data_IF_401012620727
#
_entry.id   IF_401012620727
#
_cell.length_a   1.000
_cell.length_b   1.000
_cell.length_c   1.000
_cell.angle_alpha   90.00
_cell.angle_beta   90.00
_cell.angle_gamma   90.00
#
_symmetry.space_group_name_H-M   'P 1'
#
loop_
_entity.id
_entity.type
_entity.pdbx_description
1 polymer ?
#
# COMPACT_ATOMS: atom_id res chain seq x y z
N UNK A 1 -6.55 -11.42 7.17
CA UNK A 1 -6.61 -12.04 6.29
C UNK A 1 -6.59 -13.99 6.33
N UNK A 2 -4.94 -13.76 6.68
CA UNK A 2 -3.82 -15.04 6.30
C UNK A 2 -4.42 -16.23 7.60
N UNK A 3 -4.72 -15.81 8.92
CA UNK A 3 -4.85 -16.41 10.01
C UNK A 3 -6.55 -16.87 10.15
N UNK A 4 -7.05 -16.18 9.02
CA UNK A 4 -8.71 -16.63 9.36
C UNK A 4 -8.46 -17.90 7.97
N UNK A 5 -8.21 -17.67 6.91
CA UNK A 5 -7.90 -18.48 6.15
C UNK A 5 -7.35 -20.08 6.42
N UNK A 6 -6.13 -19.92 6.99
CA UNK A 6 -5.65 -21.21 8.05
C UNK A 6 -6.62 -21.66 8.43
N UNK A 7 -7.44 -20.96 10.06
CA UNK A 7 -8.26 -21.08 10.92
C UNK A 7 -9.47 -22.16 10.27
N UNK A 8 -10.32 -21.64 9.11
CA UNK A 8 -10.97 -22.21 8.21
C UNK A 8 -10.53 -23.68 7.83
N UNK A 9 -9.51 -23.79 6.91
CA UNK A 9 -8.48 -25.02 6.16
C UNK A 9 -8.66 -26.01 8.00
N UNK A 10 -8.02 -25.65 8.83
CA UNK A 10 -7.89 -26.58 9.62
C UNK A 10 -9.42 -26.63 10.47
N UNK A 11 -10.20 -25.96 10.69
CA UNK A 11 -11.78 -26.37 11.17
C UNK A 11 -12.07 -27.39 9.91
N UNK A 12 -11.95 -27.27 8.40
CA UNK A 12 -12.70 -28.17 7.66
C UNK A 12 -11.59 -29.43 7.90
N UNK A 13 -9.91 -29.48 8.29
CA UNK A 13 -9.32 -30.40 7.95
C UNK A 13 -10.05 -31.64 9.48
N UNK A 14 -10.61 -31.26 10.78
CA UNK A 14 -10.84 -31.04 11.84
C UNK A 14 -12.31 -32.26 11.86
N UNK A 15 -13.03 -31.32 11.02
CA UNK A 15 -14.32 -32.30 11.05
C UNK A 15 -14.22 -33.34 9.73
N UNK A 16 -13.16 -33.35 9.20
CA UNK A 16 -12.98 -34.53 8.67
C UNK A 16 -12.39 -35.48 8.55
N UNK A 17 -11.68 -35.27 9.32
CA UNK A 17 -10.97 -36.00 10.88
C UNK A 17 -9.78 -36.60 10.05
N UNK A 18 -9.17 -35.73 9.46
CA UNK A 18 -7.97 -35.61 8.83
C UNK A 18 -6.68 -35.70 9.85
N UNK A 19 -5.53 -36.51 9.60
CA UNK A 19 -4.67 -36.79 10.65
C UNK A 19 -3.36 -36.12 10.52
N UNK A 20 -2.96 -36.30 9.14
CA UNK A 20 -1.78 -36.01 8.71
C UNK A 20 -1.82 -35.18 7.77
N UNK A 21 -1.43 -33.92 7.74
CA UNK A 21 -1.68 -32.94 6.84
C UNK A 21 -0.31 -32.10 6.82
N UNK A 22 -0.29 -31.47 5.46
CA UNK A 22 0.96 -30.39 4.88
C UNK A 22 0.28 -29.26 4.46
N UNK A 23 0.13 -28.10 5.47
CA UNK A 23 -0.34 -27.15 4.75
C UNK A 23 0.84 -26.32 4.43
N UNK A 24 0.63 -25.97 3.35
CA UNK A 24 1.23 -24.89 2.00
C UNK A 24 0.91 -23.64 2.29
N UNK A 25 1.21 -22.55 2.65
CA UNK A 25 1.30 -21.02 2.36
C UNK A 25 2.24 -20.13 2.05
N UNK A 26 1.83 -19.16 1.19
CA UNK A 26 2.46 -18.59 0.37
C UNK A 26 3.09 -17.16 1.73
N UNK A 27 2.41 -17.21 2.85
CA UNK A 27 2.95 -16.11 3.71
C UNK A 27 3.89 -16.89 4.61
N UNK A 28 5.61 -16.66 4.60
CA UNK A 28 6.32 -16.87 5.17
C UNK A 28 6.50 -16.21 6.66
N UNK A 29 5.23 -15.36 6.87
CA UNK A 29 5.15 -14.90 8.23
C UNK A 29 4.17 -15.78 9.53
N UNK A 30 3.19 -16.53 8.88
CA UNK A 30 2.12 -16.94 9.24
C UNK A 30 3.53 -18.69 9.72
N UNK A 31 3.88 -19.43 8.81
CA UNK A 31 4.35 -20.29 8.58
C UNK A 31 5.42 -20.23 9.72
N UNK A 32 6.20 -18.85 10.03
CA UNK A 32 7.54 -19.33 10.82
C UNK A 32 6.54 -18.63 11.97
N UNK A 33 5.59 -18.08 12.68
CA UNK A 33 4.76 -17.98 13.66
C UNK A 33 4.15 -19.50 13.81
N UNK A 34 3.39 -20.22 13.30
CA UNK A 34 3.15 -21.84 13.40
C UNK A 34 3.98 -22.48 13.65
N UNK A 35 5.61 -22.51 13.27
CA UNK A 35 6.66 -23.44 13.78
C UNK A 35 7.33 -22.77 14.80
N UNK A 36 6.79 -21.96 15.59
CA UNK A 36 7.28 -21.26 16.55
C UNK A 36 8.43 -20.32 16.47
N UNK A 37 9.16 -20.46 15.29
CA UNK A 37 10.43 -19.50 15.23
C UNK A 37 9.92 -17.90 15.49
N UNK A 38 8.90 -17.78 15.30
CA UNK A 38 8.53 -16.23 15.29
C UNK A 38 7.56 -15.76 16.42
N UNK A 39 7.60 -14.81 16.97
CA UNK A 39 6.69 -14.50 17.92
C UNK A 39 5.39 -13.54 17.44
N UNK A 40 4.27 -13.97 17.98
CA UNK A 40 3.18 -12.93 17.70
C UNK A 40 3.21 -11.49 18.08
N UNK A 41 3.47 -10.75 18.11
CA UNK A 41 3.00 -9.59 18.78
C UNK A 41 1.85 -8.72 19.06
N UNK A 42 1.09 -8.75 17.48
CA UNK A 42 -0.04 -7.92 17.72
C UNK A 42 -1.41 -8.52 18.68
N UNK A 43 -1.92 -7.91 19.31
CA UNK A 43 -3.14 -8.69 20.13
C UNK A 43 -4.18 -9.53 19.53
N UNK A 44 -4.41 -8.69 18.34
CA UNK A 44 -5.26 -9.16 17.86
C UNK A 44 -4.78 -10.60 16.96
N UNK A 45 -3.72 -10.40 16.23
CA UNK A 45 -3.48 -12.07 15.88
C UNK A 45 -3.38 -12.88 17.19
N UNK A 46 -2.89 -12.61 17.99
CA UNK A 46 -2.61 -13.24 19.24
C UNK A 46 -3.45 -14.51 19.16
N UNK A 47 -5.22 -13.86 19.31
CA UNK A 47 -6.47 -14.25 19.38
C UNK A 47 -6.51 -15.72 18.58
N UNK A 48 -6.31 -15.11 17.33
CA UNK A 48 -6.19 -15.94 16.18
C UNK A 48 -5.44 -16.99 15.82
N UNK A 49 -3.94 -16.82 16.61
CA UNK A 49 -3.00 -17.36 16.65
C UNK A 49 -3.39 -18.80 17.65
N UNK A 50 -3.56 -18.30 18.73
CA UNK A 50 -4.06 -19.38 19.57
C UNK A 50 -5.27 -20.21 19.42
N UNK A 51 -6.29 -19.83 18.36
CA UNK A 51 -7.45 -20.45 17.96
C UNK A 51 -6.78 -21.46 16.87
N UNK A 52 -5.83 -20.68 15.83
CA UNK A 52 -5.28 -21.99 15.20
C UNK A 52 -4.34 -22.97 15.37
N UNK A 53 -3.70 -23.14 17.15
CA UNK A 53 -2.99 -23.38 17.79
C UNK A 53 -3.72 -24.66 18.28
N UNK A 54 -4.91 -24.43 18.48
CA UNK A 54 -6.24 -24.96 19.30
C UNK A 54 -6.28 -26.15 17.91
N UNK A 55 -6.72 -25.94 17.26
CA UNK A 55 -7.46 -26.11 16.08
C UNK A 55 -6.34 -27.18 15.66
N UNK A 56 -4.66 -26.92 15.46
CA UNK A 56 -3.63 -27.99 15.07
C UNK A 56 -3.39 -29.06 16.07
N UNK A 57 -3.94 -28.63 17.58
CA UNK A 57 -3.32 -29.69 18.68
C UNK A 57 -4.92 -30.71 18.09
N UNK A 58 -5.78 -30.97 17.72
CA UNK A 58 -6.59 -31.78 17.38
C UNK A 58 -6.17 -32.65 15.89
N UNK A 59 -5.08 -32.15 15.39
CA UNK A 59 -4.51 -32.84 14.61
C UNK A 59 -3.41 -33.59 14.91
N UNK A 60 -3.04 -34.75 14.41
CA UNK A 60 -2.07 -36.10 14.85
C UNK A 60 -0.79 -35.38 14.21
N UNK A 61 -0.48 -34.94 13.31
CA UNK A 61 0.86 -34.53 12.78
C UNK A 61 0.02 -33.12 11.45
N UNK A 62 1.00 -32.28 11.94
CA UNK A 62 0.88 -31.05 11.04
C UNK A 62 2.29 -30.36 10.42
N UNK A 63 2.68 -30.29 9.77
CA UNK A 63 3.58 -29.44 8.72
C UNK A 63 3.34 -28.45 7.92
N UNK A 64 4.42 -27.32 8.45
CA UNK A 64 4.49 -26.07 7.58
C UNK A 64 5.05 -25.92 6.48
N UNK A 65 4.71 -25.93 5.34
CA UNK A 65 5.66 -25.10 4.39
C UNK A 65 5.55 -24.22 3.47
N UNK A 66 6.39 -23.34 3.50
CA UNK A 66 6.54 -22.10 2.26
C UNK A 66 6.47 -22.49 1.20
N UNK A 67 5.99 -22.17 0.07
CA UNK A 67 5.42 -21.55 -1.03
C UNK A 67 6.03 -20.42 -1.65
N UNK A 68 6.79 -20.27 -2.69
CA UNK A 68 6.77 -19.11 -3.19
C UNK A 68 5.40 -18.51 -4.20
N UNK A 69 5.43 -17.41 -4.25
CA UNK A 69 4.03 -16.84 -4.58
C UNK A 69 4.00 -16.84 -5.94
N UNK A 70 4.47 -17.32 -6.49
CA UNK A 70 4.85 -17.72 -8.22
C UNK A 70 4.21 -18.92 -8.48
N UNK A 71 4.34 -19.78 -7.50
CA UNK A 71 4.01 -21.51 -7.18
C UNK A 71 2.52 -21.78 -6.65
N UNK A 72 1.47 -20.66 -6.49
CA UNK A 72 0.70 -20.33 -5.60
C UNK A 72 -0.60 -20.35 -6.66
N UNK A 73 -0.58 -20.27 -7.51
CA UNK A 73 -1.79 -19.65 -8.92
C UNK A 73 -2.86 -20.86 -8.68
N UNK A 74 -2.70 -21.84 -8.37
CA UNK A 74 -3.94 -22.35 -8.26
C UNK A 74 -4.99 -22.02 -6.52
N UNK A 75 -3.69 -21.90 -5.54
CA UNK A 75 -4.68 -21.54 -4.36
C UNK A 75 -5.43 -19.80 -5.07
N UNK A 76 -4.75 -18.87 -5.40
CA UNK A 76 -4.89 -17.66 -5.89
C UNK A 76 -6.56 -17.69 -7.14
N UNK A 77 -6.36 -18.72 -7.44
CA UNK A 77 -7.75 -18.76 -8.62
C UNK A 77 -8.89 -19.21 -7.79
N UNK A 78 -8.60 -20.71 -6.59
CA UNK A 78 -9.54 -20.99 -5.97
C UNK A 78 -10.13 -19.64 -4.84
N UNK A 79 -9.06 -18.92 -4.01
CA UNK A 79 -9.21 -17.81 -3.21
C UNK A 79 -10.23 -17.17 -4.15
N UNK A 80 -10.06 -16.93 -5.43
CA UNK A 80 -10.78 -15.47 -5.97
C UNK A 80 -11.88 -16.37 -6.37
N UNK A 81 -12.20 -17.28 -6.99
CA UNK A 81 -13.11 -18.12 -7.23
C UNK A 81 -14.92 -18.12 -6.10
N UNK A 82 -13.89 -18.26 -4.96
CA UNK A 82 -14.90 -18.47 -3.69
C UNK A 82 -15.37 -17.26 -3.34
N UNK A 83 -14.30 -16.19 -3.72
CA UNK A 83 -15.19 -14.88 -3.14
C UNK A 83 -16.39 -13.96 -4.12
N UNK A 84 -15.84 -14.80 -4.93
CA UNK A 84 -16.92 -14.32 -6.70
C UNK A 84 -18.15 -15.02 -5.95
N UNK A 85 -17.78 -15.89 -5.77
CA UNK A 85 -19.38 -16.98 -5.27
C UNK A 85 -20.21 -16.23 -4.21
N UNK A 86 -19.26 -16.04 -3.24
CA UNK A 86 -19.63 -14.99 -1.99
C UNK A 86 -20.38 -13.75 -2.23
N UNK A 87 -20.39 -13.43 -3.26
CA UNK A 87 -20.77 -11.90 -3.76
C UNK A 87 -22.73 -11.73 -4.31
N UNK A 88 -22.79 -12.95 -4.09
CA UNK A 88 -24.38 -13.42 -4.79
C UNK A 88 -25.41 -13.54 -3.51
N UNK A 89 -24.88 -13.30 -2.64
CA UNK A 89 -25.63 -14.27 -1.14
C UNK A 89 -25.29 -13.38 0.23
N UNK A 90 -25.08 -12.07 0.11
CA UNK A 90 -24.92 -11.49 1.97
C UNK A 90 -24.11 -10.33 1.79
N UNK A 91 -24.03 -9.64 0.32
CA UNK A 91 -23.32 -8.50 0.33
C UNK A 91 -24.33 -7.46 -0.60
N UNK A 92 -25.74 -6.98 -0.25
CA UNK A 92 -26.48 -5.81 -0.33
C UNK A 92 -25.38 -4.63 0.24
N UNK A 93 -24.50 -4.08 -0.31
CA UNK A 93 -23.71 -3.04 -0.40
C UNK A 93 -25.27 -2.13 -0.39
N UNK A 94 -25.54 -1.23 0.45
CA UNK A 94 -26.66 -0.21 0.66
C UNK A 94 -26.35 0.37 -1.18
N UNK A 95 -27.76 -0.08 -1.84
CA UNK A 95 -27.53 0.61 -2.99
C UNK A 95 -26.65 2.07 -3.34
N UNK A 96 -26.35 2.51 -3.85
CA UNK A 96 -25.30 3.18 -4.33
C UNK A 96 -26.15 4.33 -5.24
N UNK A 97 -26.46 4.86 -3.61
CA UNK A 97 -27.64 5.99 -4.20
C UNK A 97 -26.99 6.98 -5.50
N UNK A 98 -27.25 6.27 -6.75
CA UNK A 98 -27.20 7.41 -7.62
C UNK A 98 -28.15 8.61 -7.69
N UNK A 99 -27.88 9.18 -6.85
CA UNK A 99 -28.14 11.03 -6.34
C UNK A 99 -26.43 11.51 -5.71
N UNK A 100 -25.69 11.07 -6.57
CA UNK A 100 -24.16 11.82 -6.65
C UNK A 100 -24.86 13.15 -6.69
N UNK A 101 -24.85 14.31 -6.09
CA UNK A 101 -25.17 15.77 -5.98
C UNK A 101 -24.09 15.69 -6.81
N UNK A 102 -24.93 16.62 -8.11
CA UNK A 102 -23.54 17.06 -8.98
C UNK A 102 -22.93 18.24 -8.87
N UNK A 103 -23.38 18.70 -7.50
CA UNK A 103 -22.59 19.46 -6.86
C UNK A 103 -21.66 19.59 -5.46
N UNK A 104 -21.13 17.86 -5.52
CA UNK A 104 -20.47 17.36 -4.61
C UNK A 104 -19.15 17.15 -5.18
N UNK A 105 -17.70 17.02 -4.06
CA UNK A 105 -16.33 16.66 -4.70
C UNK A 105 -16.03 15.27 -5.13
N UNK A 106 -15.69 14.86 -6.48
CA UNK A 106 -15.83 13.61 -6.84
C UNK A 106 -13.96 12.88 -6.58
N UNK A 107 -13.95 11.81 -6.23
CA UNK A 107 -12.43 11.62 -6.71
C UNK A 107 -12.38 11.07 -7.66
N UNK A 108 -11.37 11.39 -8.69
CA UNK A 108 -10.89 10.88 -9.38
C UNK A 108 -10.28 9.60 -9.92
N UNK A 109 -9.06 9.84 -8.89
CA UNK A 109 -8.08 8.52 -8.62
C UNK A 109 -7.37 8.95 -7.50
N UNK A 110 -6.47 7.74 -6.86
CA UNK A 110 -5.58 8.03 -6.11
C UNK A 110 -4.34 7.07 -6.37
N UNK A 111 -3.17 7.62 -5.59
CA UNK A 111 -1.89 7.18 -5.73
C UNK A 111 -1.28 6.75 -4.35
N UNK A 112 -1.14 5.73 -3.85
CA UNK A 112 0.00 5.99 -2.53
C UNK A 112 1.37 5.37 -3.31
N UNK A 113 2.21 5.83 -2.14
CA UNK A 113 3.60 5.61 -2.58
C UNK A 113 4.63 5.04 -0.83
N UNK A 114 5.53 4.36 -0.55
CA UNK A 114 6.31 4.10 0.41
C UNK A 114 7.91 3.86 0.19
N UNK A 115 8.74 4.23 0.74
CA UNK A 115 10.00 4.83 0.30
C UNK A 115 11.00 4.31 1.50
N UNK A 116 12.28 3.94 1.32
CA UNK A 116 13.01 3.86 2.31
C UNK A 116 13.97 5.29 2.42
N UNK A 117 14.16 5.43 3.50
CA UNK A 117 14.93 7.11 3.67
C UNK A 117 16.42 6.59 3.37
N UNK A 118 16.63 5.27 3.86
CA UNK A 118 18.40 5.59 3.88
C UNK A 118 18.67 4.65 2.16
N UNK A 119 17.55 4.06 1.57
CA UNK A 119 17.51 4.39 -0.04
C UNK A 119 17.45 5.86 -0.99
N UNK A 120 17.67 6.77 0.09
CA UNK A 120 17.19 7.97 -0.73
C UNK A 120 18.12 8.56 -0.13
N UNK A 121 18.67 8.68 1.08
CA UNK A 121 19.77 9.25 1.30
C UNK A 121 21.54 8.70 0.73
N UNK A 122 21.34 7.42 0.20
CA UNK A 122 22.90 6.91 -0.44
C UNK A 122 22.62 7.56 -1.79
N UNK A 123 21.27 8.18 -2.34
CA UNK A 123 21.19 8.23 -3.71
C UNK A 123 21.66 9.70 -3.64
N UNK A 124 21.03 10.23 -2.64
CA UNK A 124 21.53 11.91 -2.37
C UNK A 124 23.38 11.95 -2.25
N UNK A 125 23.77 10.94 -1.31
CA UNK A 125 25.24 10.67 -0.83
C UNK A 125 25.89 10.45 -2.44
N UNK A 126 25.52 9.49 -3.20
CA UNK A 126 26.18 9.04 -4.49
C UNK A 126 26.29 9.92 -5.62
N UNK A 127 24.66 10.87 -6.00
CA UNK A 127 24.76 11.90 -7.12
C UNK A 127 24.99 12.94 -6.77
N UNK A 128 24.59 13.32 -5.52
CA UNK A 128 24.26 15.00 -5.02
C UNK A 128 23.48 15.55 -5.70
N UNK A 129 23.97 16.98 -6.35
CA UNK A 129 23.01 17.71 -6.73
C UNK A 129 22.07 17.06 -8.33
N UNK A 130 22.92 16.37 -8.89
CA UNK A 130 22.62 15.88 -10.14
C UNK A 130 21.27 15.05 -10.16
N UNK A 131 21.62 14.13 -9.15
CA UNK A 131 19.87 13.63 -8.13
C UNK A 131 19.01 14.31 -7.96
N UNK A 132 19.45 15.30 -6.91
CA UNK A 132 18.51 16.34 -6.30
C UNK A 132 17.89 17.28 -7.50
N UNK A 133 18.42 17.56 -7.84
CA UNK A 133 17.88 18.83 -9.26
C UNK A 133 16.90 18.24 -9.86
N UNK A 134 16.89 16.54 -10.42
CA UNK A 134 16.37 16.08 -11.41
C UNK A 134 15.16 15.69 -10.94
N UNK A 135 15.26 15.42 -9.28
CA UNK A 135 13.77 15.21 -9.32
C UNK A 135 12.85 16.27 -8.29
N UNK A 136 13.38 17.36 -7.72
CA UNK A 136 13.11 18.48 -6.82
C UNK A 136 13.18 19.66 -7.60
N UNK A 137 12.36 20.21 -6.99
CA UNK A 137 12.13 22.22 -7.45
C UNK A 137 13.33 22.60 -6.22
N UNK A 138 13.82 23.98 -6.75
CA UNK A 138 14.67 24.49 -6.03
C UNK A 138 13.71 25.05 -4.26
N UNK A 139 12.71 25.02 -4.41
CA UNK A 139 11.53 25.40 -3.41
C UNK A 139 12.13 24.24 -3.13
N UNK A 140 11.87 23.04 -3.11
CA UNK A 140 11.41 22.03 -2.38
C UNK A 140 12.98 21.41 -1.84
N UNK A 141 14.17 21.81 -2.36
CA UNK A 141 15.67 21.41 -2.00
C UNK A 141 15.66 22.68 -0.67
N UNK A 142 15.62 23.88 -0.83
CA UNK A 142 15.56 24.57 -0.01
C UNK A 142 14.54 24.26 1.58
N UNK A 143 13.44 23.88 1.13
CA UNK A 143 12.62 23.60 2.61
C UNK A 143 13.62 22.36 3.24
N UNK A 144 13.92 21.11 2.46
CA UNK A 144 14.80 20.53 3.09
C UNK A 144 15.70 20.35 3.34
N UNK A 145 16.85 20.99 2.85
CA UNK A 145 17.85 21.07 3.19
C UNK A 145 17.67 22.15 4.91
N UNK A 146 16.57 22.85 5.17
CA UNK A 146 16.87 23.60 6.40
C UNK A 146 16.08 22.86 7.24
N UNK A 147 15.94 21.49 7.40
CA UNK A 147 15.33 20.56 8.14
C UNK A 147 16.55 19.82 8.98
N UNK A 148 16.49 19.40 10.18
CA UNK A 148 17.21 18.80 11.19
C UNK A 148 17.73 17.74 10.21
N UNK A 149 17.04 16.77 9.68
CA UNK A 149 16.53 15.38 8.90
C UNK A 149 16.62 16.12 7.79
N UNK A 150 17.33 15.91 6.70
CA UNK A 150 16.95 17.09 5.03
C UNK A 150 16.76 14.96 4.37
N UNK A 151 17.29 13.91 4.82
CA UNK A 151 16.54 12.70 4.21
C UNK A 151 15.55 12.43 4.25
N UNK A 152 14.88 12.16 5.40
CA UNK A 152 13.37 12.09 5.94
C UNK A 152 12.40 13.12 4.70
N UNK A 153 12.95 14.03 4.94
CA UNK A 153 12.40 15.45 3.93
C UNK A 153 12.24 15.14 2.72
N UNK A 154 13.10 14.96 1.83
CA UNK A 154 13.31 14.35 0.98
C UNK A 154 12.82 13.25 0.82
N UNK A 155 12.68 12.34 0.85
CA UNK A 155 12.21 10.84 1.10
C UNK A 155 10.56 10.50 1.00
N UNK A 156 10.20 11.54 2.08
CA UNK A 156 8.42 11.88 1.81
C UNK A 156 7.97 12.87 0.45
N UNK A 157 8.70 13.79 0.38
CA UNK A 157 8.39 14.41 -1.35
C UNK A 157 9.15 13.47 -2.17
N UNK A 158 9.91 12.63 -2.72
CA UNK A 158 9.84 11.43 -3.37
C UNK A 158 8.83 11.16 -3.53
N UNK A 159 8.17 10.08 -2.09
CA UNK A 159 7.47 9.87 -2.02
C UNK A 159 5.79 10.03 -2.66
N UNK A 160 5.77 11.42 -2.25
CA UNK A 160 4.50 12.43 -2.50
C UNK A 160 4.16 12.33 -4.04
N UNK A 161 5.64 12.79 -5.02
CA UNK A 161 5.82 13.03 -6.31
C UNK A 161 4.99 11.48 -6.91
N UNK A 162 5.45 10.55 -6.46
CA UNK A 162 5.14 9.06 -7.13
C UNK A 162 4.14 8.67 -6.88
N UNK A 163 3.40 9.26 -5.49
CA UNK A 163 2.23 8.90 -5.66
C UNK A 163 1.14 9.76 -6.68
N UNK A 164 1.81 10.71 -6.46
CA UNK A 164 1.12 11.77 -7.41
C UNK A 164 1.04 11.28 -9.51
N UNK A 165 2.66 10.84 -9.30
CA UNK A 165 2.57 9.97 -11.11
C UNK A 165 1.64 9.10 -10.99
N UNK A 166 1.25 8.31 -10.03
CA UNK A 166 0.46 7.13 -9.94
C UNK A 166 -0.98 7.70 -10.04
N UNK A 167 -1.46 8.65 -8.87
CA UNK A 167 -2.82 9.30 -9.49
C UNK A 167 -3.35 9.67 -11.00
N UNK A 168 -2.01 10.44 -11.40
CA UNK A 168 -1.80 10.75 -12.84
C UNK A 168 -2.32 9.92 -13.91
N UNK A 169 -1.79 8.79 -13.80
CA UNK A 169 -2.19 7.54 -14.50
C UNK A 169 -0.64 7.49 -15.54
N UNK A 170 0.09 8.26 -15.75
CA UNK A 170 1.24 8.53 -16.27
C UNK A 170 2.58 7.83 -15.67
N UNK A 171 2.91 6.74 -14.46
CA UNK A 171 4.48 6.26 -14.50
C UNK A 171 5.18 7.22 -14.80
N UNK A 172 6.27 6.62 -14.69
CA UNK A 172 8.08 7.14 -15.25
C UNK A 172 7.73 7.45 -16.72
N UNK A 173 6.96 7.53 -17.40
CA UNK A 173 6.84 7.69 -18.88
C UNK A 173 6.34 8.57 -19.91
N UNK A 174 5.31 9.40 -19.42
CA UNK A 174 4.35 9.82 -20.39
C UNK A 174 4.18 11.11 -20.18
N UNK A 175 5.44 11.86 -20.25
CA UNK A 175 5.28 13.38 -20.61
C UNK A 175 5.05 13.93 -19.21
N UNK A 176 5.01 13.42 -18.13
CA UNK A 176 5.17 14.55 -16.98
C UNK A 176 6.47 14.06 -16.36
N UNK A 177 7.08 15.57 -15.94
CA UNK A 177 8.85 15.06 -15.43
C UNK A 177 8.45 15.47 -13.74
N UNK A 178 9.10 14.67 -13.06
CA UNK A 178 9.27 15.05 -11.49
C UNK A 178 9.40 15.94 -11.34
N UNK A 179 9.93 17.14 -11.85
CA UNK A 179 9.83 18.98 -11.52
C UNK A 179 8.35 19.04 -11.65
N UNK A 180 7.48 18.60 -12.53
CA UNK A 180 6.05 18.70 -12.89
C UNK A 180 5.04 19.53 -12.02
N UNK A 181 5.10 18.41 -10.10
CA UNK A 181 4.94 18.14 -9.46
C UNK A 181 6.02 18.88 -8.38
N UNK A 182 4.98 19.74 -7.66
CA UNK A 182 5.94 20.53 -6.50
C UNK A 182 5.38 20.21 -4.74
N UNK A 183 5.60 19.80 -4.18
CA UNK A 183 5.26 19.50 -2.49
C UNK A 183 5.43 20.76 -1.81
N UNK A 184 4.57 21.55 -1.67
CA UNK A 184 4.77 22.81 -1.27
C UNK A 184 4.22 22.97 0.49
N UNK A 185 4.62 23.65 1.12
CA UNK A 185 4.25 24.21 2.55
C UNK A 185 4.12 25.31 3.22
N UNK A 186 3.27 26.06 3.34
CA UNK A 186 3.21 27.25 3.61
C UNK A 186 1.72 27.46 4.94
N UNK A 187 2.56 26.74 5.71
CA UNK A 187 1.49 26.80 7.07
C UNK A 187 0.15 25.50 6.74
N UNK A 188 0.10 24.90 7.67
CA UNK A 188 -1.16 23.78 7.56
C UNK A 188 -0.41 22.30 6.97
N UNK A 189 -1.54 22.02 5.70
CA UNK A 189 -1.27 20.60 5.56
C UNK A 189 -0.65 20.86 4.13
N UNK A 190 0.47 19.67 3.28
CA UNK A 190 1.03 19.77 2.48
C UNK A 190 0.53 19.93 1.47
N UNK A 191 0.40 21.05 0.54
CA UNK A 191 -0.13 20.65 -1.08
C UNK A 191 0.62 20.40 -2.08
N UNK A 192 -0.36 19.57 -2.83
CA UNK A 192 0.43 20.33 -4.96
C UNK A 192 0.52 20.79 -5.44
N UNK A 193 1.41 21.35 -6.20
CA UNK A 193 1.52 22.32 -7.35
C UNK A 193 1.55 21.51 -8.41
N UNK A 194 1.14 21.49 -9.37
CA UNK A 194 1.00 20.91 -10.75
C UNK A 194 1.79 22.00 -11.91
N UNK A 195 3.10 21.59 -12.59
CA UNK A 195 3.12 22.33 -13.98
C UNK A 195 3.31 21.88 -15.20
N UNK A 196 4.01 21.88 -15.98
CA UNK A 196 4.07 21.38 -17.19
C UNK A 196 2.89 20.10 -17.80
N UNK A 197 3.87 19.18 -17.77
CA UNK A 197 3.21 18.18 -18.05
C UNK A 197 2.10 17.41 -17.21
N UNK A 198 2.56 17.09 -16.20
CA UNK A 198 1.64 17.08 -14.49
C UNK A 198 0.40 18.21 -14.86
N UNK A 199 0.48 19.33 -15.25
CA UNK A 199 -1.02 20.32 -15.29
C UNK A 199 -1.61 19.94 -16.50
N UNK A 200 -1.01 19.55 -17.72
CA UNK A 200 -1.75 19.26 -18.78
C UNK A 200 -2.20 17.90 -18.62
N UNK A 201 -1.61 16.98 -17.91
CA UNK A 201 -2.68 15.49 -18.04
C UNK A 201 -4.20 16.06 -16.64
N UNK A 202 -3.44 16.54 -15.56
CA UNK A 202 -5.04 16.69 -14.91
C UNK A 202 -5.92 17.33 -15.21
N UNK A 203 -5.44 18.59 -16.33
CA UNK A 203 -6.35 18.94 -16.89
C UNK A 203 -7.04 18.23 -17.87
N UNK A 204 -6.47 16.89 -18.65
CA UNK A 204 -7.32 15.96 -19.42
C UNK A 204 -8.05 15.44 -18.54
N UNK A 205 -7.94 14.64 -17.11
CA UNK A 205 -8.41 14.07 -16.14
C UNK A 205 -9.60 14.89 -15.55
N UNK A 206 -10.15 16.47 -15.69
CA UNK A 206 -10.60 17.32 -15.40
C UNK A 206 -10.73 17.54 -13.59
N UNK A 207 -9.04 17.93 -13.65
CA UNK A 207 -8.74 17.15 -11.69
C UNK A 207 -8.46 18.76 -11.62
N UNK A 208 -9.75 19.17 -10.47
CA UNK A 208 -9.48 20.59 -9.64
C UNK A 208 -8.70 21.01 -8.63
N UNK A 209 -8.75 19.99 -7.68
CA UNK A 209 -8.08 19.79 -6.59
C UNK A 209 -7.12 18.30 -6.46
N UNK A 210 -6.06 18.60 -5.25
CA UNK A 210 -5.36 17.50 -5.25
C UNK A 210 -4.94 17.50 -3.72
N UNK A 211 -5.36 16.33 -2.86
CA UNK A 211 -5.10 16.48 -1.11
C UNK A 211 -4.06 15.35 -1.18
N UNK A 212 -2.89 15.94 -0.59
CA UNK A 212 -2.30 15.29 -0.12
C UNK A 212 -1.75 15.01 1.09
N UNK A 213 -1.79 13.72 1.55
CA UNK A 213 -1.08 13.33 2.99
C UNK A 213 0.64 12.79 2.83
N UNK A 214 1.61 12.86 3.76
CA UNK A 214 2.79 12.46 3.69
C UNK A 214 2.85 12.19 5.44
N UNK A 215 3.48 10.77 5.54
CA UNK A 215 4.25 10.60 6.72
C UNK A 215 5.13 10.51 6.71
N UNK A 216 6.41 10.25 7.79
CA UNK A 216 7.75 9.78 7.53
C UNK A 216 8.51 9.11 9.55
N UNK A 217 8.91 8.00 9.43
CA UNK A 217 9.64 7.46 10.44
C UNK A 217 11.39 8.26 10.04
N UNK A 218 12.25 7.43 10.94
CA UNK A 218 13.72 7.17 10.64
C UNK A 218 14.02 6.21 9.28
N UNK A 219 12.80 5.60 9.21
CA UNK A 219 13.28 4.29 8.08
C UNK A 219 12.80 4.68 6.92
N UNK A 220 11.22 4.84 6.95
CA UNK A 220 10.18 4.81 5.76
C UNK A 220 9.86 5.96 5.54
N UNK A 221 9.00 6.91 4.80
CA UNK A 221 8.52 7.69 4.15
C UNK A 221 7.16 7.03 3.48
N UNK A 222 5.85 7.67 3.43
CA UNK A 222 4.89 7.17 2.46
C UNK A 222 3.94 8.48 2.47
N UNK A 223 3.29 8.49 1.07
CA UNK A 223 2.45 9.39 0.59
C UNK A 223 1.21 8.50 -0.07
N UNK A 224 -0.04 9.25 0.22
CA UNK A 224 -0.90 8.99 -0.50
C UNK A 224 -1.64 10.85 -1.10
N UNK A 225 -2.14 10.12 -2.35
CA UNK A 225 -2.82 11.82 -3.42
C UNK A 225 -4.12 10.86 -3.59
N UNK A 226 -4.84 11.83 -3.29
CA UNK A 226 -6.74 12.08 -4.31
C UNK A 226 -6.27 12.88 -5.13
N UNK A 227 -6.63 12.64 -6.63
CA UNK A 227 -7.36 13.94 -7.25
C UNK A 227 -8.65 13.73 -7.26
N UNK A 228 -9.18 14.65 -7.12
CA UNK A 228 -10.75 14.99 -6.62
C UNK A 228 -11.18 16.04 -8.24
N UNK A 229 -11.95 16.27 -8.14
CA UNK A 229 -13.21 16.64 -9.50
C UNK A 229 -14.07 17.78 -8.49
N UNK A 230 -14.28 19.13 -8.20
CA UNK A 230 -14.89 19.71 -7.86
C UNK A 230 -15.86 20.42 -9.38
N UNK A 231 -17.04 19.81 -9.07
CA UNK A 231 -17.49 20.42 -10.15
C UNK A 231 -17.92 22.48 -9.76
#
# INVERSE_FOLDING_TARGET
>A
AEYRGLIAALEYLVERQHRDVIIRSDSQLLTRQMTGKYQVKHPALRKLHIRANELEALLANVKYEHIPRELNQRADKLANAAMDETTDADHTSPPVHSSANPSSPTVLSVGIDIEDVDRVKDLIRRYGDRFTRRIFTNGEIDYCQRRRFPAQHFTGRFSAKEAAMKALGTGRGKGVLWRDIEVIRSGGPPKLEFTGGAKNRAGELGVTDAVLSITHTKTIAMAHVSLIHCP
#
